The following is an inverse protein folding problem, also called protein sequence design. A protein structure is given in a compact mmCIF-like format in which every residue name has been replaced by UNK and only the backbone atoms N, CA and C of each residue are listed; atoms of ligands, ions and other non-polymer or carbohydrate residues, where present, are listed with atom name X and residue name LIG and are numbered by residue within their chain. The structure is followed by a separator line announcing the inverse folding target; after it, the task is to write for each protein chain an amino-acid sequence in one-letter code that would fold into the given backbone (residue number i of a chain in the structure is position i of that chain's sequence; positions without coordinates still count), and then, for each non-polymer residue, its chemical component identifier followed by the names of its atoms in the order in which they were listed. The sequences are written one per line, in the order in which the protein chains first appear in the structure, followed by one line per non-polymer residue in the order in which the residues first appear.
data_IF_665089350266
#
_entry.id   IF_665089350266
#
_cell.length_a   1.000
_cell.length_b   1.000
_cell.length_c   1.000
_cell.angle_alpha   90.00
_cell.angle_beta   90.00
_cell.angle_gamma   90.00
#
_symmetry.space_group_name_H-M   'P 1'
#
loop_
_entity.id
_entity.type
_entity.pdbx_description
1 polymer ?
#
# COMPACT_ATOMS: atom_id res chain seq x y z
N UNK A 1 -6.57 1.35 9.08
CA UNK A 1 -5.87 0.34 7.51
C UNK A 1 -5.11 1.24 6.76
N UNK A 2 -4.93 1.54 5.71
CA UNK A 2 -3.99 1.54 4.99
C UNK A 2 -4.51 3.23 4.28
N UNK A 3 -3.47 4.30 4.16
CA UNK A 3 -3.55 5.26 3.80
C UNK A 3 -3.43 5.86 2.05
N UNK A 4 -3.95 6.77 1.23
CA UNK A 4 -3.31 6.68 0.32
C UNK A 4 -2.44 7.11 0.07
N UNK A 5 -1.47 7.48 1.15
CA UNK A 5 -0.16 8.36 0.85
C UNK A 5 0.86 6.95 1.27
N UNK A 6 0.47 6.02 1.76
CA UNK A 6 0.97 4.82 2.22
C UNK A 6 1.02 4.21 1.09
N UNK A 7 -0.65 3.98 -0.04
CA UNK A 7 -0.44 2.81 -0.59
C UNK A 7 0.90 3.61 -2.07
N UNK A 8 0.87 5.44 -2.26
CA UNK A 8 1.57 6.04 -2.95
C UNK A 8 3.14 5.68 -2.53
N UNK A 9 3.31 5.99 -1.51
CA UNK A 9 4.71 5.17 -1.15
C UNK A 9 4.96 3.61 -1.33
N UNK A 10 4.28 3.16 -0.83
CA UNK A 10 4.59 1.55 -1.35
C UNK A 10 4.56 1.17 -2.74
N UNK A 11 3.72 2.04 -3.50
CA UNK A 11 4.62 1.37 -4.74
C UNK A 11 5.84 2.52 -5.13
N UNK A 12 5.80 3.22 -4.93
CA UNK A 12 7.63 4.08 -4.69
C UNK A 12 8.47 3.00 -4.38
N UNK A 13 8.07 2.34 -3.50
CA UNK A 13 9.86 1.59 -2.85
C UNK A 13 9.43 0.63 -3.38
N UNK A 14 8.80 -0.21 -3.89
CA UNK A 14 8.87 -0.95 -4.88
C UNK A 14 9.01 -1.25 -6.52
N UNK A 15 9.17 0.57 -6.78
CA UNK A 15 9.56 0.70 -8.40
C UNK A 15 8.69 0.69 -9.21
N UNK A 16 6.95 0.72 -9.17
CA UNK A 16 5.94 -0.38 -9.78
C UNK A 16 4.82 1.16 -9.90
N UNK A 17 4.19 0.55 -11.66
CA UNK A 17 3.34 1.86 -11.64
C UNK A 17 2.14 1.46 -10.76
N UNK A 18 1.00 1.90 -11.34
CA UNK A 18 -0.45 1.90 -10.97
C UNK A 18 -1.11 0.55 -11.81
N UNK A 19 -0.71 0.54 -12.97
CA UNK A 19 -1.00 -0.74 -13.69
C UNK A 19 -0.06 -2.18 -13.15
N UNK A 20 0.75 -2.24 -12.62
CA UNK A 20 1.81 -3.37 -12.23
C UNK A 20 1.02 -3.32 -10.69
N UNK A 21 0.42 -2.63 -9.56
CA UNK A 21 0.02 -2.67 -8.81
C UNK A 21 -1.51 -3.56 -9.04
N UNK A 22 -2.21 -3.02 -10.25
CA UNK A 22 -3.61 -3.17 -10.25
C UNK A 22 -3.66 -5.16 -10.77
N UNK A 23 -2.57 -5.20 -11.12
CA UNK A 23 -2.13 -6.69 -11.59
C UNK A 23 -2.13 -7.37 -10.35
N UNK A 24 -1.17 -7.06 -9.28
CA UNK A 24 -0.67 -7.49 -8.25
C UNK A 24 -1.88 -7.93 -7.16
N UNK A 25 -2.41 -7.15 -7.25
CA UNK A 25 -3.75 -7.60 -6.31
C UNK A 25 -5.03 -7.82 -6.99
N UNK A 26 -5.39 -8.26 -8.22
CA UNK A 26 -6.15 -8.59 -8.79
C UNK A 26 -7.44 -7.53 -8.86
N UNK A 27 -6.92 -6.25 -8.92
CA UNK A 27 -7.98 -4.99 -8.88
C UNK A 27 -7.85 -4.37 -9.94
N UNK A 28 -9.09 -3.96 -11.02
CA UNK A 28 -8.59 -2.81 -12.10
C UNK A 28 -7.64 -1.58 -11.43
N UNK A 29 -7.21 -0.92 -12.63
CA UNK A 29 -6.81 0.37 -12.95
C UNK A 29 -7.47 1.04 -12.21
N UNK A 30 -8.23 1.53 -12.63
CA UNK A 30 -9.43 2.49 -11.91
C UNK A 30 -9.44 2.58 -10.31
N UNK A 31 -9.61 1.62 -10.39
CA UNK A 31 -9.87 1.65 -8.74
C UNK A 31 -8.45 1.74 -7.65
N UNK A 32 -7.57 1.15 -8.38
CA UNK A 32 -6.15 1.65 -7.73
C UNK A 32 -6.04 3.25 -8.20
N UNK A 33 -6.31 4.00 -9.13
CA UNK A 33 -6.56 5.59 -9.24
C UNK A 33 -7.05 6.04 -8.44
N UNK A 34 -8.30 5.50 -8.34
CA UNK A 34 -9.10 6.18 -7.39
C UNK A 34 -8.81 6.17 -5.82
N UNK A 35 -8.39 4.78 -5.09
CA UNK A 35 -7.66 4.21 -4.49
C UNK A 35 -6.71 5.78 -3.68
N UNK A 36 -5.61 5.47 -4.52
CA UNK A 36 -4.69 7.10 -4.55
C UNK A 36 -5.13 8.22 -4.05
N UNK A 37 -6.07 8.38 -5.26
CA UNK A 37 -6.55 9.82 -5.08
C UNK A 37 -7.02 10.02 -4.13
N UNK A 38 -7.65 9.23 -3.13
CA UNK A 38 -8.05 9.69 -1.59
C UNK A 38 -7.31 11.08 -0.89
N UNK A 39 -8.04 11.63 -0.15
CA UNK A 39 -7.41 12.52 1.01
C UNK A 39 -7.49 12.00 2.35
N UNK A 40 -7.18 10.57 2.27
CA UNK A 40 -6.44 9.87 3.70
C UNK A 40 -6.81 8.85 3.86
N UNK A 41 -7.21 7.81 4.85
CA UNK A 41 -7.64 6.27 4.51
C UNK A 41 -8.08 6.24 3.30
N UNK A 42 -7.57 5.27 2.65
CA UNK A 42 -8.16 4.45 1.20
C UNK A 42 -9.82 3.54 1.81
N UNK A 43 -10.40 4.48 0.68
CA UNK A 43 -12.37 3.76 0.83
C UNK A 43 -12.09 2.87 0.06
N UNK A 44 -13.13 1.78 0.33
CA UNK A 44 -13.24 0.52 -0.88
C UNK A 44 -13.62 -0.30 0.10
N UNK A 45 -14.06 -1.67 -0.58
CA UNK A 45 -14.97 -3.04 0.08
C UNK A 45 -13.54 -3.75 1.17
N UNK A 46 -13.87 -4.35 1.89
CA UNK A 46 -13.21 -4.98 2.79
C UNK A 46 -12.52 -6.38 1.63
N UNK A 47 -13.30 -6.61 0.88
CA UNK A 47 -12.32 -7.12 0.06
C UNK A 47 -11.12 -6.58 -0.86
N UNK A 48 -11.05 -5.09 -1.33
CA UNK A 48 -10.61 -4.58 -2.11
C UNK A 48 -9.41 -4.11 -1.40
N UNK A 49 -10.13 -3.83 -0.18
CA UNK A 49 -8.78 -3.48 0.60
C UNK A 49 -7.60 -4.53 1.09
N UNK A 50 -8.26 -5.93 1.90
CA UNK A 50 -7.46 -6.94 1.78
C UNK A 50 -6.99 -7.68 0.24
N UNK A 51 -7.06 -7.24 -0.80
CA UNK A 51 -6.81 -7.61 -1.92
C UNK A 51 -5.01 -6.49 -1.84
N UNK A 52 -5.10 -5.63 -1.45
CA UNK A 52 -4.21 -4.35 -1.78
C UNK A 52 -3.18 -4.55 -0.24
N UNK A 53 -3.80 -4.72 0.66
CA UNK A 53 -2.90 -5.26 1.72
C UNK A 53 -1.52 -6.75 1.64
N UNK A 54 -2.73 -7.32 0.94
CA UNK A 54 -2.11 -8.18 0.69
C UNK A 54 -0.98 -8.72 -0.23
N UNK A 55 -1.43 -7.97 -1.29
CA UNK A 55 -0.34 -7.74 -2.69
C UNK A 55 0.75 -7.16 -2.19
N UNK A 56 0.66 -6.09 -0.81
CA UNK A 56 2.31 -5.64 -0.75
C UNK A 56 3.08 -6.25 0.27
N UNK A 57 2.13 -6.95 0.97
CA UNK A 57 2.62 -7.73 2.15
C UNK A 57 3.29 -8.90 0.96
N UNK A 58 2.79 -9.13 0.02
CA UNK A 58 3.58 -10.73 -0.95
C UNK A 58 4.99 -10.07 -1.40
N UNK A 59 4.63 -8.31 -1.50
CA UNK A 59 6.03 -7.97 -2.48
C UNK A 59 7.04 -7.41 -0.94
N UNK A 60 6.68 -7.74 0.03
CA UNK A 60 7.62 -7.51 0.87
C UNK A 60 7.27 -6.23 1.67
N UNK A 61 6.30 -5.61 1.78
CA UNK A 61 6.18 -4.06 2.04
C UNK A 61 5.57 -4.41 3.26
N UNK A 62 5.95 -3.37 4.35
CA UNK A 62 5.11 -3.73 6.03
C UNK A 62 4.74 -2.28 6.15
N UNK A 63 3.75 -2.11 6.18
CA UNK A 63 2.44 -1.30 6.83
C UNK A 63 3.05 -0.85 7.85
N UNK A 64 3.08 0.57 8.39
CA UNK A 64 3.25 0.97 9.68
C UNK A 64 2.57 1.84 10.10
N UNK A 65 1.36 1.57 11.29
CA UNK A 65 0.48 2.18 11.65
C UNK A 65 0.76 3.49 12.95
N UNK A 66 0.24 4.29 12.87
CA UNK A 66 0.63 5.08 14.33
C UNK A 66 0.81 4.59 15.43
N UNK A 67 2.14 5.17 16.25
CA UNK A 67 2.56 4.33 17.07
C UNK A 67 2.68 3.32 16.99
N UNK A 68 2.95 2.62 16.22
CA UNK A 68 3.71 1.27 16.00
C UNK A 68 5.53 1.68 16.01
N UNK A 69 6.27 0.43 16.09
CA UNK A 69 7.23 0.30 16.76
C UNK A 69 8.16 0.61 14.87
N UNK A 70 9.34 1.99 15.29
CA UNK A 70 9.70 2.41 14.29
C UNK A 70 10.41 3.79 14.61
N UNK A 71 10.98 3.99 14.07
CA UNK A 71 12.21 5.55 14.46
C UNK A 71 10.89 7.05 14.54
N UNK A 72 9.91 6.67 14.07
CA UNK A 72 8.58 7.20 14.32
C UNK A 72 7.44 7.12 14.90
N UNK A 73 6.09 8.23 15.00
CA UNK A 73 5.25 7.66 15.43
C UNK A 73 4.11 7.99 14.52
N UNK A 74 4.82 8.61 13.39
CA UNK A 74 3.35 8.37 12.20
C UNK A 74 3.24 7.24 11.68
N UNK A 75 2.72 7.19 10.45
CA UNK A 75 2.34 6.05 9.75
C UNK A 75 3.53 5.98 8.64
N UNK A 76 3.53 4.72 8.11
CA UNK A 76 4.35 4.80 6.49
C UNK A 76 4.39 3.11 6.73
N UNK A 77 5.80 3.36 5.53
CA UNK A 77 5.63 2.05 5.09
C UNK A 77 7.25 1.32 4.79
N UNK A 78 7.70 0.38 4.57
CA UNK A 78 9.13 0.19 4.08
C UNK A 78 9.33 -0.96 4.03
N UNK A 79 10.05 -1.70 2.99
CA UNK A 79 10.55 -3.19 2.43
C UNK A 79 10.93 -3.51 4.23
N UNK A 80 10.00 -5.10 4.14
CA UNK A 80 10.06 -5.14 5.39
C UNK A 80 11.59 -6.25 5.84
N UNK A 81 12.39 -6.71 4.82
CA UNK A 81 13.97 -6.82 5.27
C UNK A 81 14.92 -6.46 3.87
N UNK A 82 15.97 -6.00 3.55
CA UNK A 82 16.67 -6.09 2.78
C UNK A 82 16.56 -7.90 2.16
N UNK A 83 16.56 -8.08 0.48
CA UNK A 83 16.05 -8.84 -0.12
C UNK A 83 17.96 -8.74 -0.82
N UNK A 84 18.29 -9.89 -0.70
CA UNK A 84 19.79 -10.06 -1.26
C UNK A 84 19.30 -11.08 -2.63
#
# INVERSE_FOLDING_TARGET
MITAAQLRAARALLGIDQRTLAAMSGLSLPTIQRMEASGGQVGGTVDSLTRIVDALAAAGIELIGDGQPSTGAGRGVRLREARS
#
